data_IF_694709889833
#
_entry.id   IF_694709889833
#
_cell.length_a   1.000
_cell.length_b   1.000
_cell.length_c   1.000
_cell.angle_alpha   90.00
_cell.angle_beta   90.00
_cell.angle_gamma   90.00
#
_symmetry.space_group_name_H-M   'P 1'
#
loop_
_entity.id
_entity.type
_entity.pdbx_description
1 polymer ?
#
# COMPACT_ATOMS: atom_id res chain seq x y z
N UNK A 1 5.75 -0.12 18.16
CA UNK A 1 4.81 -1.02 17.97
C UNK A 1 4.99 -2.72 17.51
N UNK A 2 5.88 -2.92 16.43
CA UNK A 2 6.59 -4.12 16.02
C UNK A 2 7.05 -5.02 16.89
N UNK A 3 8.00 -4.34 17.98
CA UNK A 3 8.76 -5.08 18.82
C UNK A 3 8.06 -5.85 20.13
N UNK A 4 6.87 -4.57 20.49
CA UNK A 4 6.04 -5.10 21.34
C UNK A 4 5.48 -6.41 20.61
N UNK A 5 4.95 -6.38 19.94
CA UNK A 5 4.06 -8.11 18.46
C UNK A 5 4.85 -9.00 18.79
N UNK A 6 6.10 -9.03 18.90
CA UNK A 6 7.33 -9.80 18.73
C UNK A 6 7.28 -10.64 19.81
N UNK A 7 7.75 -9.14 21.05
CA UNK A 7 7.57 -9.71 22.73
C UNK A 7 6.25 -10.52 22.94
N UNK A 8 5.06 -10.25 22.80
CA UNK A 8 3.79 -10.37 23.16
C UNK A 8 3.32 -11.71 22.21
N UNK A 9 4.17 -12.21 21.47
CA UNK A 9 4.23 -13.60 20.60
C UNK A 9 2.62 -13.57 19.95
N UNK A 10 2.02 -12.29 19.38
CA UNK A 10 0.95 -12.32 18.50
C UNK A 10 1.00 -12.52 17.65
N UNK A 11 0.29 -13.27 16.45
CA UNK A 11 0.48 -13.07 14.99
C UNK A 11 -0.45 -12.46 14.57
N UNK A 12 -0.95 -12.03 14.58
CA UNK A 12 -2.35 -10.82 14.63
C UNK A 12 -1.36 -9.50 14.62
N UNK A 13 -1.42 -9.40 15.58
CA UNK A 13 -0.57 -8.05 15.61
C UNK A 13 0.93 -8.15 14.99
N UNK A 14 1.53 -8.91 15.25
CA UNK A 14 2.71 -8.86 13.92
C UNK A 14 2.33 -8.75 12.91
N UNK A 15 1.27 -9.23 12.49
CA UNK A 15 0.66 -9.25 10.58
C UNK A 15 0.58 -7.98 10.43
N UNK A 16 -0.01 -7.31 11.18
CA UNK A 16 -0.60 -5.80 11.01
C UNK A 16 0.42 -4.94 11.23
N UNK A 17 1.52 -5.20 12.18
CA UNK A 17 2.58 -3.86 12.24
C UNK A 17 3.77 -4.31 11.09
N UNK A 18 3.84 -5.72 10.19
CA UNK A 18 4.41 -6.20 8.94
C UNK A 18 3.88 -5.75 8.11
N UNK A 19 2.64 -5.44 7.87
CA UNK A 19 1.59 -4.72 6.84
C UNK A 19 1.97 -3.62 6.53
N UNK A 20 1.94 -2.77 7.82
CA UNK A 20 1.90 -1.13 7.89
C UNK A 20 3.78 -0.70 7.61
N UNK A 21 5.05 -1.88 7.91
CA UNK A 21 5.79 -1.46 7.83
C UNK A 21 6.63 -1.81 6.38
N UNK A 22 5.70 -3.06 5.28
CA UNK A 22 5.99 -2.73 4.31
C UNK A 22 4.94 -1.91 3.51
N UNK A 23 3.96 -1.58 3.86
CA UNK A 23 3.34 -0.29 2.58
C UNK A 23 4.35 1.03 3.16
N UNK A 24 4.84 1.23 4.51
CA UNK A 24 5.64 2.45 4.14
C UNK A 24 6.92 2.03 3.40
N UNK A 25 7.71 1.20 3.49
CA UNK A 25 8.64 1.09 2.63
C UNK A 25 8.05 1.08 1.03
N UNK A 26 7.38 0.08 0.85
CA UNK A 26 6.52 0.33 -1.16
C UNK A 26 6.10 1.87 -0.74
N UNK A 27 5.61 2.96 -0.59
CA UNK A 27 5.19 3.58 -0.96
C UNK A 27 6.28 5.17 -0.32
N UNK A 28 7.60 5.21 0.37
CA UNK A 28 8.64 5.67 0.26
C UNK A 28 9.11 5.90 -1.00
N UNK A 29 9.30 5.21 -2.24
CA UNK A 29 9.96 5.31 -3.25
C UNK A 29 8.95 6.12 -4.44
N UNK A 30 7.51 6.11 -4.61
CA UNK A 30 6.32 6.35 -5.28
C UNK A 30 5.75 7.81 -4.62
N UNK A 31 6.29 8.41 -3.91
CA UNK A 31 5.69 10.00 -3.54
C UNK A 31 7.05 11.10 -4.61
N UNK A 32 6.71 12.23 -4.77
CA UNK A 32 6.99 13.05 -5.56
C UNK A 32 6.54 14.30 -4.59
N UNK A 33 5.63 14.85 -5.22
CA UNK A 33 5.29 15.84 -4.41
C UNK A 33 4.79 16.12 -3.23
N UNK A 34 3.96 14.90 -2.91
CA UNK A 34 3.63 14.51 -1.55
C UNK A 34 4.02 13.48 -0.57
N UNK A 35 5.60 13.97 -0.74
CA UNK A 35 6.67 12.44 0.42
C UNK A 35 6.23 13.24 1.53
N UNK A 36 6.52 13.04 2.39
CA UNK A 36 6.26 12.90 4.12
C UNK A 36 7.72 13.57 4.53
N UNK A 37 7.91 14.62 5.16
CA UNK A 37 8.65 14.86 5.60
C UNK A 37 9.39 14.17 6.80
N UNK A 38 10.77 13.16 6.79
CA UNK A 38 11.06 12.20 7.47
C UNK A 38 11.65 12.55 8.78
N UNK A 39 12.27 13.53 9.02
CA UNK A 39 12.78 14.77 9.96
C UNK A 39 12.21 16.02 10.67
N UNK A 40 10.75 15.70 10.08
CA UNK A 40 9.99 16.95 11.24
C UNK A 40 10.06 16.58 12.60
N UNK A 41 10.52 17.44 13.65
CA UNK A 41 10.03 18.84 13.22
C UNK A 41 11.92 19.70 13.06
N UNK A 42 12.80 18.81 12.68
CA UNK A 42 14.06 19.25 12.88
C UNK A 42 14.35 20.11 11.42
N UNK A 43 13.91 19.12 10.25
CA UNK A 43 13.97 19.32 9.11
C UNK A 43 12.87 19.28 8.37
N UNK A 44 12.37 20.08 7.15
CA UNK A 44 11.30 19.64 6.15
C UNK A 44 11.81 18.98 5.41
N UNK A 45 12.85 18.33 5.02
CA UNK A 45 13.54 17.57 4.06
C UNK A 45 12.53 16.43 3.72
N UNK A 46 12.39 16.52 2.67
CA UNK A 46 11.90 15.33 1.81
C UNK A 46 12.34 14.57 0.54
N UNK A 47 12.42 12.89 0.82
CA UNK A 47 12.58 11.94 0.03
C UNK A 47 11.76 12.71 -1.66
N UNK A 48 12.27 13.55 -2.40
CA UNK A 48 11.05 13.55 -3.83
C UNK A 48 11.67 12.38 -4.50
N UNK A 49 11.24 11.75 -5.09
CA UNK A 49 11.24 10.45 -5.65
C UNK A 49 10.92 11.08 -7.02
N UNK A 50 12.11 10.77 -8.66
CA UNK A 50 11.57 10.44 -9.19
C UNK A 50 10.28 9.46 -10.39
N UNK A 51 9.89 8.89 -9.32
CA UNK A 51 8.65 8.45 -9.60
C UNK A 51 7.81 8.24 -8.75
N UNK A 52 6.16 8.22 -9.32
CA UNK A 52 5.26 8.60 -8.41
C UNK A 52 4.43 7.54 -9.10
N UNK A 53 3.51 6.96 -7.75
CA UNK A 53 1.94 6.35 -7.69
C UNK A 53 1.14 6.73 -9.04
N UNK A 54 0.95 8.24 -8.20
CA UNK A 54 -0.64 9.04 -8.92
C UNK A 54 -0.17 10.15 -9.60
N UNK A 55 1.30 10.91 -9.54
CA UNK A 55 1.33 12.13 -11.00
C UNK A 55 1.65 11.38 -12.01
N UNK A 56 0.88 11.76 -13.03
CA UNK A 56 1.12 11.67 -14.22
C UNK A 56 3.12 11.90 -15.11
N UNK A 57 3.21 13.33 -14.75
CA UNK A 57 4.59 13.63 -14.88
C UNK A 57 5.74 12.47 -14.57
N UNK A 58 5.53 11.77 -13.83
CA UNK A 58 6.74 10.67 -12.74
C UNK A 58 5.71 9.38 -13.09
N UNK A 59 5.43 9.30 -14.19
CA UNK A 59 5.36 7.94 -14.73
C UNK A 59 3.89 7.15 -13.06
N UNK A 60 3.24 7.96 -12.89
CA UNK A 60 2.03 7.42 -11.65
C UNK A 60 1.31 6.36 -12.97
N UNK A 61 0.85 7.07 -14.33
CA UNK A 61 0.34 6.03 -15.46
C UNK A 61 0.86 4.89 -15.28
N UNK A 62 1.85 4.48 -15.27
CA UNK A 62 2.10 3.27 -15.09
C UNK A 62 1.85 2.40 -14.22
N UNK A 63 3.01 3.05 -13.17
CA UNK A 63 2.74 2.61 -11.34
C UNK A 63 1.90 2.65 -10.93
N UNK A 64 0.88 3.26 -11.44
CA UNK A 64 -0.35 2.70 -10.45
C UNK A 64 -0.80 1.50 -11.25
N UNK A 65 -0.83 1.03 -12.62
CA UNK A 65 -1.40 0.26 -12.91
C UNK A 65 -0.68 -1.30 -12.57
N UNK A 66 0.36 -1.13 -12.01
CA UNK A 66 1.68 -1.95 -11.64
C UNK A 66 0.86 -2.19 -10.03
N UNK A 67 0.55 -1.42 -9.03
CA UNK A 67 -0.10 -0.84 -7.96
C UNK A 67 -1.30 -2.26 -8.17
N UNK A 68 -2.48 -1.71 -8.87
CA UNK A 68 -3.04 -2.37 -9.01
C UNK A 68 -2.92 -4.09 -8.98
N UNK A 69 -2.12 -4.36 -10.47
CA UNK A 69 -2.10 -5.80 -10.67
C UNK A 69 -1.68 -6.21 -9.70
N UNK A 70 -0.75 -5.51 -8.48
CA UNK A 70 0.12 -6.38 -7.39
C UNK A 70 -0.93 -6.60 -6.36
N UNK A 71 -2.09 -5.68 -5.91
CA UNK A 71 -3.05 -5.71 -5.06
C UNK A 71 -4.06 -7.13 -5.51
N UNK A 72 -4.40 -7.19 -6.86
CA UNK A 72 -4.91 -8.28 -7.57
C UNK A 72 -4.65 -9.70 -7.22
N UNK A 73 -2.73 -9.60 -7.55
CA UNK A 73 -2.27 -10.66 -7.15
C UNK A 73 -1.74 -11.47 -6.08
N UNK A 74 -1.76 -10.25 -5.02
CA UNK A 74 -1.14 -10.44 -3.77
C UNK A 74 -3.15 -11.23 -2.93
N UNK A 75 -4.41 -10.60 -3.53
CA UNK A 75 -5.52 -11.14 -2.84
C UNK A 75 -5.93 -12.09 -3.78
N UNK A 76 -5.61 -12.90 -4.67
CA UNK A 76 -5.66 -13.88 -5.32
C UNK A 76 -4.77 -14.74 -4.47
N UNK A 77 -3.25 -14.73 -4.26
CA UNK A 77 -2.77 -15.44 -3.53
C UNK A 77 -3.04 -15.76 -2.57
N UNK A 78 -3.12 -14.88 -1.58
CA UNK A 78 -4.05 -14.88 -0.01
C UNK A 78 -5.53 -15.85 -0.36
N UNK A 79 -6.27 -15.92 -1.11
CA UNK A 79 -6.98 -16.82 -1.32
C UNK A 79 -7.00 -17.66 -1.59
N UNK A 80 -5.37 -18.35 -2.29
CA UNK A 80 -5.16 -19.77 -2.38
C UNK A 80 -4.73 -20.37 -1.27
N UNK A 81 -3.69 -19.50 -0.74
CA UNK A 81 -3.16 -20.36 0.63
C UNK A 81 -3.94 -20.38 1.51
N UNK A 82 -5.02 -19.62 1.53
CA UNK A 82 -5.99 -19.55 3.09
C UNK A 82 -7.53 -20.45 2.82
N UNK A 83 -7.22 -21.31 3.17
CA UNK A 83 -8.56 -22.17 3.16
C UNK A 83 -10.19 -21.89 4.07
N UNK A 84 -9.51 -21.02 5.15
CA UNK A 84 -10.41 -20.55 6.37
C UNK A 84 -11.40 -19.81 5.24
N UNK A 85 -12.85 -19.99 5.95
CA UNK A 85 -13.57 -19.40 5.38
C UNK A 85 -13.92 -17.56 5.42
N UNK A 86 -14.02 -17.36 7.19
CA UNK A 86 -13.66 -16.06 7.27
C UNK A 86 -12.63 -14.97 6.49
N UNK A 87 -11.63 -15.86 6.34
CA UNK A 87 -10.59 -14.74 5.83
C UNK A 87 -10.67 -14.86 4.40
N UNK A 88 -11.20 -15.71 3.66
CA UNK A 88 -12.10 -15.79 2.07
C UNK A 88 -12.81 -14.73 2.08
N UNK A 89 -13.89 -14.85 2.94
CA UNK A 89 -14.79 -13.53 3.14
C UNK A 89 -14.19 -12.19 3.23
N UNK A 90 -12.96 -11.80 3.97
CA UNK A 90 -12.34 -10.76 4.53
C UNK A 90 -11.77 -9.69 2.81
N UNK A 91 -11.51 -11.32 2.15
CA UNK A 91 -10.40 -11.66 0.70
C UNK A 91 -11.10 -10.54 -0.03
N UNK A 92 -12.97 -11.21 -0.21
CA UNK A 92 -13.40 -10.90 -0.68
C UNK A 92 -14.04 -9.75 -0.70
N UNK A 93 -14.29 -9.26 0.34
CA UNK A 93 -14.74 -7.42 1.06
C UNK A 93 -13.77 -6.61 0.65
N UNK A 94 -12.52 -7.26 0.95
CA UNK A 94 -11.78 -5.97 1.01
C UNK A 94 -11.06 -5.62 -0.23
N UNK A 95 -10.50 -6.38 -1.25
CA UNK A 95 -9.41 -6.87 -2.25
C UNK A 95 -10.51 -5.81 -3.01
N UNK A 96 -11.88 -6.15 -3.45
CA UNK A 96 -12.67 -5.30 -4.57
C UNK A 96 -12.69 -3.88 -4.09
N UNK A 97 -13.24 -3.88 -2.86
CA UNK A 97 -13.36 -2.15 -1.82
C UNK A 97 -11.97 -1.46 -2.28
N UNK A 98 -11.08 -2.34 -2.08
CA UNK A 98 -9.55 -1.07 -2.45
C UNK A 98 -9.09 -0.87 -4.07
N UNK A 99 -9.44 -1.88 -4.83
CA UNK A 99 -9.03 -1.98 -6.28
C UNK A 99 -9.99 -0.80 -6.49
N UNK A 100 -11.56 -0.84 -6.30
CA UNK A 100 -12.51 0.20 -6.47
C UNK A 100 -11.98 2.09 -5.77
N UNK A 101 -11.28 1.47 -5.08
CA UNK A 101 -10.66 3.39 -4.30
C UNK A 101 -9.89 3.26 -5.00
N UNK A 102 -8.62 2.42 -6.08
CA UNK A 102 -7.70 2.28 -6.79
C UNK A 102 -8.54 3.02 -7.86
N UNK A 103 -9.03 2.35 -8.69
CA UNK A 103 -9.54 2.95 -9.88
C UNK A 103 -10.63 4.16 -9.86
N UNK A 104 -10.73 4.60 -8.64
CA UNK A 104 -11.53 6.13 -8.45
C UNK A 104 -10.46 7.01 -7.90
N UNK A 105 -9.41 6.63 -7.79
CA UNK A 105 -7.91 7.79 -7.70
C UNK A 105 -7.53 8.07 -9.26
N UNK A 106 -7.08 6.79 -9.89
CA UNK A 106 -7.09 7.08 -11.57
C UNK A 106 -7.89 7.81 -12.30
N UNK A 107 -9.01 7.14 -11.92
CA UNK A 107 -10.22 8.54 -12.67
C UNK A 107 -10.29 9.80 -12.31
N UNK A 108 -10.45 9.84 -11.11
CA UNK A 108 -10.66 11.43 -10.56
C UNK A 108 -9.28 12.24 -11.00
N UNK A 109 -8.43 11.29 -10.80
CA UNK A 109 -7.09 12.34 -10.76
C UNK A 109 -5.88 12.06 -12.03
N UNK A 110 -6.66 11.44 -13.06
CA UNK A 110 -5.61 10.94 -13.95
C UNK A 110 -5.88 12.27 -15.30
N UNK A 111 -7.00 12.89 -14.77
CA UNK A 111 -7.02 13.98 -15.89
C UNK A 111 -7.08 13.17 -17.92
N UNK A 112 -8.52 12.35 -17.80
CA UNK A 112 -9.07 12.83 -19.32
C UNK A 112 -9.39 13.98 -19.48
#
# INVERSE_FOLDING_TARGET
>A
MLWLAIALKNPVLKAFCLAGLAHLLLDFPFHHDDAHMQFWPFTDWRFESPVSYWDSAHYGNIISVFEGAGLMTLAVYLWHIHKNPAIRFLVCVLAPSLFLMHVFYMIAFRGI
#
